data_IF_386873458977
#
_entry.id   IF_386873458977
#
_cell.length_a   1.000
_cell.length_b   1.000
_cell.length_c   1.000
_cell.angle_alpha   90.00
_cell.angle_beta   90.00
_cell.angle_gamma   90.00
#
_symmetry.space_group_name_H-M   'P 1'
#
loop_
_entity.id
_entity.type
_entity.pdbx_description
1 polymer ?
#
# COMPACT_ATOMS: atom_id res chain seq x y z
N UNK A 1 7.09 -4.32 -6.16
CA UNK A 1 5.97 -4.02 -5.49
C UNK A 1 6.18 -2.34 -5.14
N UNK A 2 7.48 -1.97 -4.59
CA UNK A 2 7.74 -0.85 -4.32
C UNK A 2 7.60 -0.07 -5.86
N UNK A 3 8.11 -0.86 -6.65
CA UNK A 3 8.31 0.56 -7.98
C UNK A 3 6.43 0.25 -8.68
N UNK A 4 5.55 -0.34 -8.79
CA UNK A 4 4.39 -0.63 -9.16
C UNK A 4 3.63 0.99 -7.86
N UNK A 5 4.17 0.48 -6.84
CA UNK A 5 3.31 1.50 -5.73
C UNK A 5 3.85 2.74 -6.28
N UNK A 6 5.02 3.29 -6.37
CA UNK A 6 5.44 4.71 -6.98
C UNK A 6 4.58 5.42 -7.90
N UNK A 7 4.52 3.94 -8.46
CA UNK A 7 3.90 4.43 -10.27
C UNK A 7 2.60 5.31 -9.88
N UNK A 8 2.07 4.05 -9.29
CA UNK A 8 0.34 3.87 -9.00
C UNK A 8 0.07 5.63 -8.51
N UNK A 9 0.77 5.79 -6.97
CA UNK A 9 0.94 7.18 -6.61
C UNK A 9 1.18 8.12 -7.23
N UNK A 10 2.08 8.18 -8.01
CA UNK A 10 2.07 9.25 -8.93
C UNK A 10 0.93 9.67 -9.90
N UNK A 11 0.66 8.22 -10.87
CA UNK A 11 -0.23 8.52 -11.58
C UNK A 11 -1.78 9.12 -11.00
N UNK A 12 -2.31 8.32 -9.43
CA UNK A 12 -3.47 8.85 -9.35
C UNK A 12 -3.87 9.76 -8.10
N UNK A 13 -2.79 10.27 -7.35
CA UNK A 13 -2.88 11.05 -6.93
C UNK A 13 -1.90 12.43 -6.85
N UNK A 14 -1.14 12.31 -7.50
CA UNK A 14 0.29 13.47 -8.19
C UNK A 14 -0.49 14.35 -9.31
N UNK A 15 -0.13 13.13 -10.24
CA UNK A 15 -0.61 14.21 -11.44
C UNK A 15 -1.73 14.61 -12.17
N UNK A 16 -1.29 15.87 -12.74
CA UNK A 16 -2.73 16.88 -12.99
C UNK A 16 -3.41 17.17 -11.54
N UNK A 17 -3.01 17.14 -10.29
CA UNK A 17 -3.45 17.93 -8.87
C UNK A 17 -2.44 19.11 -8.92
N UNK A 18 -3.38 20.15 -8.20
CA UNK A 18 -2.49 21.04 -7.67
C UNK A 18 -2.67 21.39 -6.07
N UNK A 19 -1.84 21.07 -5.11
CA UNK A 19 -1.95 21.37 -3.67
C UNK A 19 -1.83 22.30 -3.81
N UNK A 20 -2.96 23.64 -2.77
CA UNK A 20 -2.57 24.63 -2.02
C UNK A 20 -1.39 24.58 -1.04
N UNK A 21 -1.24 23.68 -0.29
CA UNK A 21 -0.15 23.48 1.19
C UNK A 21 -0.07 22.01 1.37
N UNK A 22 1.07 21.38 2.24
CA UNK A 22 1.50 20.08 2.39
C UNK A 22 -0.07 19.56 3.29
N UNK A 23 -0.36 20.14 3.84
CA UNK A 23 -1.36 18.99 4.37
C UNK A 23 -2.38 18.21 3.33
N UNK A 24 -2.72 19.07 2.59
CA UNK A 24 -3.58 18.46 1.59
C UNK A 24 -2.66 17.13 0.62
N UNK A 25 -1.50 17.58 0.38
CA UNK A 25 -0.40 16.70 -0.53
C UNK A 25 -0.73 15.06 0.43
N UNK A 26 -0.67 15.40 1.82
CA UNK A 26 -0.47 14.21 3.11
C UNK A 26 -1.83 13.87 3.29
N UNK A 27 -2.81 14.38 3.07
CA UNK A 27 -3.84 13.61 3.27
C UNK A 27 -4.37 13.09 2.07
N UNK A 28 -4.01 13.24 0.75
CA UNK A 28 -4.12 12.66 0.00
C UNK A 28 -3.39 11.43 -0.53
N UNK A 29 -2.44 11.64 -0.09
CA UNK A 29 -1.50 10.00 0.19
C UNK A 29 -1.97 9.37 0.69
N UNK A 30 -2.34 9.72 2.18
CA UNK A 30 -2.44 9.14 3.47
C UNK A 30 -4.13 8.33 2.96
N UNK A 31 -4.87 8.71 2.51
CA UNK A 31 -5.98 7.99 1.92
C UNK A 31 -6.11 7.04 0.46
N UNK A 32 -4.84 7.18 -0.44
CA UNK A 32 -4.54 6.53 -1.04
C UNK A 32 -3.53 5.46 -0.50
N UNK A 33 -2.94 5.22 0.72
CA UNK A 33 -2.00 4.71 1.34
C UNK A 33 -3.38 3.87 2.01
N UNK A 34 -4.14 4.12 2.67
CA UNK A 34 -4.91 3.48 2.96
C UNK A 34 -5.87 2.23 2.37
N UNK A 35 -6.38 3.16 1.10
CA UNK A 35 -7.31 1.96 0.42
C UNK A 35 -6.49 0.79 -0.68
N UNK A 36 -5.18 1.18 -0.81
CA UNK A 36 -3.90 0.72 -1.98
C UNK A 36 -4.05 -0.79 -1.11
N UNK A 37 -3.47 -0.40 0.69
CA UNK A 37 -2.97 -1.28 0.92
C UNK A 37 -4.37 -2.11 1.62
N UNK A 38 -5.30 -1.59 1.60
CA UNK A 38 -6.71 -2.38 2.24
C UNK A 38 -7.09 -3.16 1.00
N UNK A 39 -7.24 -2.78 0.24
CA UNK A 39 -7.90 -2.80 -1.12
C UNK A 39 -7.31 -3.78 -2.00
N UNK A 40 -6.46 -3.25 -2.48
CA UNK A 40 -5.38 -3.69 -3.94
C UNK A 40 -5.02 -4.96 -3.74
N UNK A 41 -5.60 -5.74 -4.71
CA UNK A 41 -5.46 -7.69 -4.38
C UNK A 41 -4.36 -7.95 -5.75
N UNK A 42 -3.16 -8.15 -5.14
CA UNK A 42 -2.25 -8.07 -5.95
C UNK A 42 -1.59 -9.63 -6.10
N UNK A 43 -1.60 -9.84 -7.61
CA UNK A 43 -1.53 -11.76 -8.09
C UNK A 43 -0.14 -11.93 -6.88
N UNK A 44 1.21 -11.71 -7.11
CA UNK A 44 2.10 -11.96 -6.84
C UNK A 44 2.35 -12.31 -5.27
N UNK A 45 1.56 -11.69 -4.76
CA UNK A 45 0.82 -11.76 -2.96
C UNK A 45 -0.13 -13.16 -2.73
N UNK A 46 -0.53 -13.78 -4.28
CA UNK A 46 -1.39 -14.68 -3.89
C UNK A 46 -2.90 -13.97 -4.04
N UNK A 47 -3.38 -12.66 -4.74
CA UNK A 47 -4.26 -12.39 -4.55
C UNK A 47 -4.50 -12.01 -3.38
N UNK A 48 -3.91 -11.70 -2.46
CA UNK A 48 -3.89 -10.66 -1.06
C UNK A 48 -3.23 -9.75 -1.20
N UNK A 49 -4.09 -8.63 -0.57
CA UNK A 49 -3.98 -7.20 -0.40
C UNK A 49 -2.35 -7.41 0.61
N UNK A 50 -1.87 -6.10 0.58
CA UNK A 50 -0.37 -5.55 1.28
C UNK A 50 -0.65 -5.75 2.71
N UNK A 51 -2.11 -5.56 3.27
CA UNK A 51 -2.15 -6.15 4.96
C UNK A 51 -2.39 -7.11 4.96
N UNK A 52 -3.08 -7.78 4.09
CA UNK A 52 -3.25 -9.43 4.24
C UNK A 52 -2.15 -10.59 4.33
N UNK A 53 -1.10 -9.78 2.94
CA UNK A 53 -0.09 -10.38 3.17
C UNK A 53 1.04 -10.22 4.03
N UNK A 54 1.10 -8.89 4.84
CA UNK A 54 2.12 -8.77 5.81
C UNK A 54 1.30 -9.63 6.79
N UNK A 55 0.16 -9.43 7.26
CA UNK A 55 -0.11 -10.41 8.22
C UNK A 55 -0.28 -12.10 8.26
N UNK A 56 -0.09 -12.36 7.04
CA UNK A 56 0.12 -14.06 6.64
C UNK A 56 1.71 -14.06 7.46
N UNK A 57 2.36 -13.46 6.35
CA UNK A 57 3.82 -13.51 6.84
C UNK A 57 4.61 -13.41 8.34
N UNK A 58 3.64 -12.33 8.77
CA UNK A 58 4.06 -12.01 10.21
C UNK A 58 3.72 -13.93 11.33
N UNK A 59 2.50 -14.18 10.99
CA UNK A 59 2.04 -15.04 11.25
C UNK A 59 2.74 -16.53 11.09
N UNK A 60 3.36 -16.78 9.66
CA UNK A 60 4.59 -17.64 9.38
C UNK A 60 5.76 -17.15 9.88
N UNK A 61 6.58 -16.34 10.23
CA UNK A 61 7.63 -15.95 10.99
C UNK A 61 7.21 -16.04 12.48
N UNK A 62 6.12 -15.84 13.17
CA UNK A 62 6.01 -16.06 14.46
C UNK A 62 6.14 -17.66 14.85
N UNK A 63 5.26 -18.16 13.89
CA UNK A 63 5.06 -20.12 13.89
C UNK A 63 6.99 -20.19 13.66
N UNK A 64 7.13 -19.79 12.84
CA UNK A 64 8.80 -20.51 12.17
C UNK A 64 9.89 -20.36 13.60
N UNK A 65 10.11 -19.14 14.15
CA UNK A 65 10.82 -18.83 15.61
C UNK A 65 10.30 -19.37 16.78
N UNK A 66 8.64 -20.34 17.14
CA UNK A 66 8.59 -20.83 17.77
C UNK A 66 8.76 -22.82 17.62
N UNK A 67 9.39 -22.80 16.37
CA UNK A 67 9.98 -24.31 16.33
C UNK A 67 11.03 -24.35 16.22
#
# INVERSE_FOLDING_TARGET
MAERFIRTIKEQVIYGRVFQNLQEVREAVRHFVDTYNREWLVEKNGFLSPWQAKAQWLYQDSTARAA
#
